data_IF_477688517682
#
_entry.id   IF_477688517682
#
_cell.length_a   1.000
_cell.length_b   1.000
_cell.length_c   1.000
_cell.angle_alpha   90.00
_cell.angle_beta   90.00
_cell.angle_gamma   90.00
#
_symmetry.space_group_name_H-M   'P 1'
#
loop_
_entity.id
_entity.type
_entity.pdbx_description
1 polymer ?
#
# COMPACT_ATOMS: atom_id res chain seq x y z
N UNK A 1 -10.21 7.89 -16.73
CA UNK A 1 -9.61 6.74 -16.53
C UNK A 1 -8.37 7.38 -16.94
N UNK A 2 -7.98 7.65 -17.70
CA UNK A 2 -6.19 8.20 -17.37
C UNK A 2 -5.56 8.58 -16.22
N UNK A 3 -6.30 9.44 -15.84
CA UNK A 3 -6.45 9.95 -14.04
C UNK A 3 -6.10 8.83 -13.27
N UNK A 4 -6.72 7.73 -13.31
CA UNK A 4 -7.15 6.97 -12.57
C UNK A 4 -5.67 5.67 -12.31
N UNK A 5 -5.84 5.47 -13.93
CA UNK A 5 -4.06 5.25 -14.11
C UNK A 5 -2.57 5.13 -13.60
N UNK A 6 -2.83 6.45 -13.97
CA UNK A 6 -1.66 7.68 -13.23
C UNK A 6 -2.15 7.36 -11.75
N UNK A 7 -2.65 7.17 -11.24
CA UNK A 7 -3.06 7.43 -9.31
C UNK A 7 -2.50 5.70 -8.92
N UNK A 8 -3.22 5.00 -9.77
CA UNK A 8 -2.70 3.49 -9.58
C UNK A 8 -1.07 3.24 -9.76
N UNK A 9 -0.68 3.68 -10.58
CA UNK A 9 0.83 3.30 -11.08
C UNK A 9 1.51 4.20 -10.00
N UNK A 10 1.08 5.20 -9.45
CA UNK A 10 1.91 6.13 -8.33
C UNK A 10 1.76 5.32 -6.79
N UNK A 11 0.65 5.06 -6.50
CA UNK A 11 0.25 3.67 -5.26
C UNK A 11 1.01 2.16 -5.84
N UNK A 12 1.36 1.34 -6.98
CA UNK A 12 1.91 0.37 -6.79
C UNK A 12 3.30 1.06 -7.28
N UNK A 13 3.97 2.17 -7.27
CA UNK A 13 5.33 2.12 -7.28
C UNK A 13 5.49 2.27 -5.77
N UNK A 14 4.78 3.26 -5.07
CA UNK A 14 5.03 3.38 -3.76
C UNK A 14 5.37 2.55 -3.06
N UNK A 15 4.35 1.03 -3.29
CA UNK A 15 4.35 -0.16 -2.84
C UNK A 15 5.15 -0.86 -2.87
N UNK A 16 5.81 -1.04 -4.39
CA UNK A 16 6.92 -1.78 -4.76
C UNK A 16 8.19 -1.62 -4.44
N UNK A 17 8.79 -0.63 -3.81
CA UNK A 17 9.56 0.47 -3.39
C UNK A 17 10.32 -0.66 -2.12
N UNK A 18 9.64 -1.77 -2.12
CA UNK A 18 9.83 -2.80 -0.80
C UNK A 18 9.69 -4.20 -1.19
N UNK A 19 10.07 -4.61 -2.53
CA UNK A 19 10.55 -5.64 -2.80
C UNK A 19 11.96 -6.40 -2.51
N UNK A 20 12.05 -7.24 -2.07
CA UNK A 20 13.21 -8.13 -1.81
C UNK A 20 14.94 -8.41 -1.39
N UNK A 21 14.86 -7.31 -2.16
CA UNK A 21 16.41 -6.36 -2.19
C UNK A 21 16.77 -4.84 -1.71
N UNK A 22 15.95 -4.22 -1.79
CA UNK A 22 15.74 -2.71 -1.41
C UNK A 22 15.73 -2.84 0.38
N UNK A 23 16.89 -1.82 0.77
CA UNK A 23 17.07 -1.17 2.36
C UNK A 23 15.59 -0.75 2.78
N UNK A 24 15.29 -1.01 4.15
CA UNK A 24 14.38 -0.68 5.07
C UNK A 24 13.43 0.28 4.80
N UNK A 25 13.31 1.05 3.49
CA UNK A 25 12.58 2.27 3.26
C UNK A 25 11.07 1.79 3.77
N UNK A 26 10.63 2.23 4.71
CA UNK A 26 9.82 2.67 4.78
C UNK A 26 8.67 3.45 4.00
N UNK A 27 7.70 2.85 4.24
CA UNK A 27 6.56 3.34 2.93
C UNK A 27 5.98 4.42 4.04
N UNK A 28 5.92 5.70 2.52
CA UNK A 28 5.66 6.67 3.10
C UNK A 28 4.17 6.76 3.47
N UNK A 29 3.65 6.97 4.66
CA UNK A 29 2.07 6.25 4.98
C UNK A 29 1.22 7.83 4.89
N UNK A 30 1.81 8.92 4.62
CA UNK A 30 1.05 10.25 4.46
C UNK A 30 0.91 10.18 2.94
N UNK A 31 2.27 10.31 1.89
CA UNK A 31 2.02 9.77 1.04
C UNK A 31 0.70 8.76 0.34
N UNK A 32 0.93 7.59 1.10
CA UNK A 32 0.32 6.39 0.89
C UNK A 32 -1.74 6.86 1.09
N UNK A 33 -2.00 7.16 1.86
CA UNK A 33 -3.09 8.23 2.64
C UNK A 33 -3.29 9.31 1.68
N UNK A 34 -2.77 9.98 0.85
CA UNK A 34 -3.31 10.89 0.23
C UNK A 34 -3.43 10.36 -0.98
N UNK A 35 -2.80 9.17 -1.86
CA UNK A 35 -3.46 9.11 -2.90
C UNK A 35 -3.93 7.56 -3.04
N UNK A 36 -4.38 7.26 -1.87
CA UNK A 36 -5.67 6.57 -1.47
C UNK A 36 -7.06 7.67 -1.49
N UNK A 37 -6.69 8.66 -0.84
CA UNK A 37 -8.02 8.93 -0.80
C UNK A 37 -8.38 9.63 -2.48
N UNK A 38 -7.53 10.26 -2.89
CA UNK A 38 -7.50 10.82 -4.53
C UNK A 38 -8.08 9.88 -5.18
N UNK A 39 -7.59 8.49 -5.16
CA UNK A 39 -8.49 7.74 -6.29
C UNK A 39 -9.91 7.32 -5.90
N UNK A 40 -10.04 7.66 -4.41
CA UNK A 40 -11.45 7.46 -3.83
C UNK A 40 -12.57 7.93 -4.16
N UNK A 41 -12.03 9.38 -4.54
CA UNK A 41 -13.06 10.77 -5.09
C UNK A 41 -12.89 10.45 -6.18
N UNK A 42 -11.85 10.26 -7.09
CA UNK A 42 -12.33 9.88 -8.81
C UNK A 42 -12.64 8.86 -8.90
N UNK A 43 -12.79 7.93 -7.89
CA UNK A 43 -13.97 6.70 -8.36
C UNK A 43 -15.43 6.72 -7.96
N UNK A 44 -15.43 8.03 -6.85
CA UNK A 44 -16.76 8.51 -6.73
C UNK A 44 -17.30 9.26 -8.33
N UNK A 45 -16.50 10.24 -8.61
CA UNK A 45 -16.67 10.99 -9.74
C UNK A 45 -16.52 9.91 -11.20
N UNK A 46 -16.09 9.04 -11.38
CA UNK A 46 -16.62 8.00 -12.25
C UNK A 46 -17.79 7.08 -11.93
N UNK A 47 -18.16 7.09 -10.83
CA UNK A 47 -19.35 6.16 -10.64
C UNK A 47 -20.17 6.88 -10.88
N UNK A 48 -20.67 7.90 -11.23
CA UNK A 48 -21.47 9.07 -10.89
C UNK A 48 -21.96 9.12 -11.88
N UNK A 49 -21.23 8.42 -13.20
CA UNK A 49 -21.64 8.47 -14.82
C UNK A 49 -21.03 7.33 -15.31
N UNK A 50 -21.66 6.31 -15.27
CA UNK A 50 -21.34 5.10 -15.75
C UNK A 50 -21.37 4.75 -17.19
N UNK A 51 -21.97 5.42 -18.11
CA UNK A 51 -22.28 5.35 -18.93
C UNK A 51 -21.02 6.23 -19.55
N UNK A 52 -20.17 7.02 -19.26
CA UNK A 52 -18.91 7.41 -19.84
C UNK A 52 -17.63 6.11 -19.71
N UNK A 53 -18.07 5.11 -18.88
CA UNK A 53 -17.19 4.26 -18.83
C UNK A 53 -16.74 3.46 -20.47
N UNK A 54 -15.79 3.20 -20.69
CA UNK A 54 -15.52 1.87 -21.48
C UNK A 54 -15.21 0.66 -20.50
N UNK A 55 -16.09 -0.10 -20.64
CA UNK A 55 -16.02 -1.45 -20.41
C UNK A 55 -14.88 -2.45 -20.05
N UNK A 56 -13.92 -1.94 -21.47
CA UNK A 56 -12.79 -2.83 -21.15
C UNK A 56 -11.80 -2.12 -20.52
N UNK A 57 -11.56 -0.37 -20.43
CA UNK A 57 -10.85 -0.04 -19.28
C UNK A 57 -11.22 0.05 -18.00
N UNK A 58 -12.69 -0.30 -17.85
CA UNK A 58 -13.22 -0.66 -16.24
C UNK A 58 -12.17 -1.57 -15.71
N UNK A 59 -12.81 -2.71 -16.82
CA UNK A 59 -12.42 -3.90 -15.88
C UNK A 59 -10.91 -4.25 -15.64
N UNK A 60 -10.24 -3.07 -16.99
CA UNK A 60 -8.60 -3.17 -16.02
C UNK A 60 -8.52 -2.69 -14.90
N UNK A 61 -9.13 -1.93 -14.51
CA UNK A 61 -8.83 -0.62 -13.70
C UNK A 61 -9.26 -1.75 -11.96
N UNK A 62 -10.62 -2.94 -12.51
CA UNK A 62 -10.63 -3.45 -11.39
C UNK A 62 -9.50 -4.41 -11.09
N UNK A 63 -9.02 -5.24 -12.24
CA UNK A 63 -8.12 -6.10 -12.32
C UNK A 63 -6.97 -5.57 -11.33
N UNK A 64 -6.28 -3.92 -11.65
CA UNK A 64 -5.45 -3.41 -10.84
C UNK A 64 -5.44 -2.89 -9.51
N UNK A 65 -6.68 -3.02 -8.83
CA UNK A 65 -7.42 -2.62 -7.81
C UNK A 65 -7.32 -3.83 -6.75
N UNK A 66 -6.72 -5.29 -7.97
CA UNK A 66 -7.10 -6.74 -7.03
C UNK A 66 -5.34 -6.38 -6.87
N UNK A 67 -4.63 -6.15 -7.81
CA UNK A 67 -3.23 -5.91 -7.27
C UNK A 67 -2.44 -4.89 -6.40
N UNK A 68 -3.44 -3.86 -6.37
CA UNK A 68 -2.92 -2.99 -5.32
C UNK A 68 -2.95 -3.08 -3.52
N UNK A 69 -4.01 -4.37 -3.87
CA UNK A 69 -5.17 -4.58 -2.26
C UNK A 69 -3.72 -5.68 -2.07
N UNK A 70 -3.52 -6.77 -2.93
CA UNK A 70 -2.34 -7.47 -2.59
C UNK A 70 -1.00 -7.06 -2.01
N UNK A 71 -0.38 -5.96 -2.55
CA UNK A 71 0.78 -4.70 -2.61
C UNK A 71 0.39 -4.26 -1.03
N UNK A 72 -0.74 -4.09 -0.92
CA UNK A 72 -1.11 -3.16 0.83
C UNK A 72 -1.22 -4.38 2.01
N UNK A 73 -1.80 -5.20 1.30
CA UNK A 73 -1.82 -6.48 2.30
C UNK A 73 -0.42 -7.11 2.84
N UNK A 74 0.54 -7.02 1.62
CA UNK A 74 2.02 -7.77 2.14
C UNK A 74 2.88 -6.94 2.74
N UNK A 75 2.70 -5.64 2.23
CA UNK A 75 3.33 -4.41 2.58
C UNK A 75 2.67 -4.48 4.48
N UNK A 76 1.39 -4.56 4.82
CA UNK A 76 1.02 -4.65 6.35
C UNK A 76 1.71 -5.99 7.24
N UNK A 77 1.43 -6.67 6.55
CA UNK A 77 2.16 -8.35 6.61
C UNK A 77 3.53 -8.34 7.40
N UNK A 78 4.49 -7.43 6.12
CA UNK A 78 5.78 -7.12 6.73
C UNK A 78 6.07 -6.07 7.98
N UNK A 79 5.70 -4.87 7.78
CA UNK A 79 5.17 -4.22 9.29
C UNK A 79 4.77 -4.89 10.76
N UNK A 80 3.94 -5.86 10.55
CA UNK A 80 3.73 -6.42 11.85
C UNK A 80 4.42 -7.33 12.03
N UNK A 81 5.32 -8.07 10.84
CA UNK A 81 6.28 -9.12 11.29
C UNK A 81 7.66 -8.02 11.87
N UNK A 82 8.09 -6.83 11.20
CA UNK A 82 9.13 -5.79 11.81
C UNK A 82 8.85 -5.46 13.55
N UNK A 83 7.40 -5.08 13.50
CA UNK A 83 6.92 -4.64 14.70
C UNK A 83 7.48 -6.02 15.96
N UNK A 84 6.80 -6.76 15.70
CA UNK A 84 7.04 -8.25 16.65
C UNK A 84 9.04 -8.33 16.36
N UNK A 85 9.72 -8.61 15.75
CA UNK A 85 11.01 -8.51 15.98
C UNK A 85 11.17 -7.52 17.21
N UNK A 86 11.40 -6.17 16.64
CA UNK A 86 11.58 -5.29 17.72
C UNK A 86 10.78 -5.12 19.11
N UNK A 87 9.75 -5.63 19.39
CA UNK A 87 9.28 -5.80 20.08
C UNK A 87 9.80 -7.69 21.18
N UNK A 88 10.04 -8.24 20.44
CA UNK A 88 10.96 -9.33 20.88
C UNK A 88 12.50 -9.15 21.38
N UNK A 89 13.11 -8.20 20.34
CA UNK A 89 14.70 -6.97 21.14
C UNK A 89 14.47 -6.99 22.30
N UNK A 90 13.30 -6.03 22.19
CA UNK A 90 13.22 -4.96 23.59
C UNK A 90 12.78 -5.99 24.74
N UNK A 91 11.86 -7.07 25.01
CA UNK A 91 11.96 -8.32 25.69
C UNK A 91 13.16 -8.53 26.48
N UNK A 92 14.10 -9.23 25.42
CA UNK A 92 15.20 -9.79 25.51
C UNK A 92 16.41 -8.62 26.04
N UNK A 93 16.40 -7.83 25.83
CA UNK A 93 16.79 -6.71 25.88
C UNK A 93 17.03 -6.60 27.77
N UNK A 94 15.30 -6.02 28.24
CA UNK A 94 14.41 -5.82 29.84
C UNK A 94 15.43 -7.25 30.35
N UNK A 95 15.34 -8.42 29.59
CA UNK A 95 15.70 -9.52 30.52
C UNK A 95 17.29 -9.62 30.81
N UNK A 96 18.08 -9.16 29.89
CA UNK A 96 19.29 -9.14 30.09
C UNK A 96 19.70 -8.33 30.93
N UNK A 97 19.21 -7.12 30.84
CA UNK A 97 19.46 -6.27 32.01
C UNK A 97 18.83 -6.20 33.21
N UNK A 98 18.12 -7.32 33.66
CA UNK A 98 18.16 -7.55 35.15
C UNK A 98 19.20 -8.89 35.53
N UNK A 99 19.88 -8.98 35.09
CA UNK A 99 21.09 -9.99 35.59
C UNK A 99 22.41 -9.43 35.16
N UNK A 100 22.39 -8.06 34.70
CA UNK A 100 23.55 -7.13 35.08
C UNK A 100 23.70 -6.59 36.40
#
# INVERSE_FOLDING_TARGET
MQQLDQLDEKLAALLATNTELATETEVDSEQLQQLLQQREVLLQELMAHPERLNKPQWQAAVERTSLLLELIRHHRDRSAGQLKRLQHGQRSMQIYNKFR
#
